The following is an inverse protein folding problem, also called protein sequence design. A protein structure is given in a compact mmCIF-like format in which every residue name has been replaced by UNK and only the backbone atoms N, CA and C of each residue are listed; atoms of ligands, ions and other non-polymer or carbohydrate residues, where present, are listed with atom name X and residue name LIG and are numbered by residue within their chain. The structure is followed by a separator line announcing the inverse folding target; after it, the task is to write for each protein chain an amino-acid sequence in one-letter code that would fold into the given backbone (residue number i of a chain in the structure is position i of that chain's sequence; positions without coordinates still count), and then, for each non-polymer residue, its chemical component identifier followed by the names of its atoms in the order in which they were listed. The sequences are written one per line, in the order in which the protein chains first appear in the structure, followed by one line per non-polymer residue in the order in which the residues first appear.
data_IF_188877238474
#
_entry.id   IF_188877238474
#
_cell.length_a   1.000
_cell.length_b   1.000
_cell.length_c   1.000
_cell.angle_alpha   90.00
_cell.angle_beta   90.00
_cell.angle_gamma   90.00
#
_symmetry.space_group_name_H-M   'P 1'
#
loop_
_entity.id
_entity.type
_entity.pdbx_description
1 polymer ?
#
# COMPACT_ATOMS: atom_id res chain seq x y z
N UNK A 1 -9.42 21.73 38.71
CA UNK A 1 -8.87 21.57 37.45
C UNK A 1 -7.89 20.70 36.70
N UNK A 2 -7.82 19.64 36.39
CA UNK A 2 -6.47 19.15 35.76
C UNK A 2 -6.45 19.84 34.34
N UNK A 3 -5.06 20.06 33.76
CA UNK A 3 -5.26 20.43 32.37
C UNK A 3 -4.79 19.04 31.84
N UNK A 4 -5.63 18.50 31.30
CA UNK A 4 -5.48 17.61 30.31
C UNK A 4 -4.54 18.10 29.27
N UNK A 5 -3.17 17.86 29.50
CA UNK A 5 -2.19 17.65 28.21
C UNK A 5 -2.97 17.34 27.30
N UNK A 6 -3.21 18.11 25.99
CA UNK A 6 -3.84 17.61 24.76
C UNK A 6 -2.17 16.61 23.92
N UNK A 7 -2.49 15.67 24.00
CA UNK A 7 -1.27 14.70 23.24
C UNK A 7 -1.42 15.84 21.52
N UNK A 8 0.01 16.14 22.26
CA UNK A 8 0.85 17.09 20.79
C UNK A 8 0.98 16.03 19.81
N UNK A 9 -0.08 16.49 18.92
CA UNK A 9 0.18 15.53 17.39
C UNK A 9 1.55 15.24 16.87
N UNK A 10 1.97 14.33 17.36
CA UNK A 10 3.33 13.94 16.76
C UNK A 10 3.38 13.75 15.46
N UNK A 11 3.02 14.91 14.53
CA UNK A 11 3.43 14.57 12.77
C UNK A 11 4.91 14.21 12.79
N UNK A 12 5.64 14.10 11.58
CA UNK A 12 6.78 14.91 10.79
C UNK A 12 6.60 16.19 10.73
N UNK A 13 7.73 16.98 10.69
CA UNK A 13 7.87 18.19 10.31
C UNK A 13 9.24 18.12 10.08
N UNK A 14 9.23 18.98 8.70
CA UNK A 14 10.87 19.75 8.66
C UNK A 14 11.73 20.30 9.36
N UNK A 15 12.75 19.99 9.64
CA UNK A 15 13.49 21.20 10.54
C UNK A 15 14.68 21.48 9.13
N UNK A 16 14.82 23.29 9.09
CA UNK A 16 15.71 23.58 8.54
C UNK A 16 17.10 23.55 8.96
N UNK A 17 17.41 23.13 10.17
CA UNK A 17 18.84 23.30 10.71
C UNK A 17 19.37 21.73 10.18
N UNK A 18 18.56 20.73 10.13
CA UNK A 18 18.72 19.63 9.98
C UNK A 18 18.37 18.64 8.64
N UNK A 19 18.45 19.05 7.67
CA UNK A 19 18.47 18.78 5.94
C UNK A 19 18.37 17.58 5.55
N UNK A 20 19.03 16.62 6.41
CA UNK A 20 19.05 15.07 6.33
C UNK A 20 17.75 14.30 7.33
N UNK A 21 17.15 15.08 7.90
CA UNK A 21 16.27 14.35 9.07
C UNK A 21 14.90 15.14 9.13
N UNK A 22 14.01 14.29 8.68
CA UNK A 22 12.58 15.08 9.67
C UNK A 22 12.43 14.21 10.91
N UNK A 23 11.98 15.74 11.50
CA UNK A 23 11.66 15.69 13.56
C UNK A 23 10.28 15.18 13.52
N UNK A 24 10.45 14.61 14.40
CA UNK A 24 9.26 13.77 14.53
C UNK A 24 8.90 13.44 16.77
N UNK A 25 8.30 14.42 16.87
CA UNK A 25 8.34 14.92 18.51
C UNK A 25 9.81 15.45 18.90
N UNK A 26 10.39 14.92 19.76
CA UNK A 26 11.62 15.19 20.43
C UNK A 26 12.90 14.85 19.27
N UNK A 27 12.47 13.50 18.78
CA UNK A 27 13.26 12.72 18.13
C UNK A 27 13.49 12.75 16.70
N UNK A 28 14.09 12.51 15.73
CA UNK A 28 15.20 12.74 14.42
C UNK A 28 14.61 11.27 13.43
N UNK A 29 14.30 11.35 12.19
CA UNK A 29 14.54 9.93 11.66
C UNK A 29 15.46 10.84 10.37
N UNK A 30 16.16 10.02 9.87
CA UNK A 30 17.16 10.11 8.88
C UNK A 30 16.13 10.00 7.70
N UNK A 31 16.43 10.94 6.78
CA UNK A 31 14.95 11.01 5.31
C UNK A 31 15.99 9.57 4.58
N UNK A 32 17.20 9.25 4.49
CA UNK A 32 17.02 8.30 3.57
C UNK A 32 16.55 7.15 4.17
N UNK A 33 16.71 6.91 5.46
CA UNK A 33 15.93 5.81 5.93
C UNK A 33 14.79 5.75 5.51
N UNK A 34 13.64 6.50 5.88
CA UNK A 34 12.74 6.76 5.69
C UNK A 34 12.09 6.36 4.01
N UNK A 35 12.85 6.96 3.04
CA UNK A 35 12.93 7.00 2.13
C UNK A 35 13.30 5.18 1.39
N UNK A 36 13.97 4.91 1.79
CA UNK A 36 14.43 3.07 1.67
C UNK A 36 13.09 2.25 1.79
N UNK A 37 12.48 2.70 3.44
CA UNK A 37 11.54 1.64 3.99
C UNK A 37 10.25 2.29 3.03
N UNK A 38 9.88 3.64 2.45
CA UNK A 38 8.97 3.60 1.11
C UNK A 38 9.21 2.90 0.24
N UNK A 39 10.27 2.78 -0.43
CA UNK A 39 10.25 1.86 -1.62
C UNK A 39 10.46 0.05 -1.33
N UNK A 40 10.84 0.05 -0.42
CA UNK A 40 10.51 -1.18 -0.41
C UNK A 40 9.19 -1.72 0.11
N UNK A 41 8.28 -1.13 0.87
CA UNK A 41 7.00 -1.11 0.97
C UNK A 41 6.14 -0.95 -0.25
N UNK A 42 6.92 -0.20 -0.88
CA UNK A 42 6.02 0.53 -2.59
C UNK A 42 6.60 -1.17 -2.95
N UNK A 43 7.61 -1.61 -3.54
CA UNK A 43 7.88 -2.72 -4.46
C UNK A 43 6.83 -4.05 -2.97
N UNK A 44 7.38 -4.63 -1.96
CA UNK A 44 6.85 -5.74 -1.88
C UNK A 44 5.09 -5.73 -2.19
N UNK A 45 4.54 -4.62 -1.84
CA UNK A 45 3.17 -4.04 -2.21
C UNK A 45 2.63 -4.67 -3.71
N UNK A 46 3.56 -3.94 -4.60
CA UNK A 46 3.74 -3.96 -6.13
C UNK A 46 3.88 -5.82 -6.50
N UNK A 47 4.80 -6.30 -6.09
CA UNK A 47 4.80 -7.67 -5.79
C UNK A 47 3.50 -8.62 -5.47
N UNK A 48 3.36 -8.45 -4.65
CA UNK A 48 1.83 -8.77 -3.68
C UNK A 48 0.53 -8.68 -4.75
N UNK A 49 0.03 -7.26 -5.46
CA UNK A 49 -0.56 -7.18 -6.68
C UNK A 49 -0.37 -7.81 -7.49
N UNK A 50 0.59 -7.66 -8.03
CA UNK A 50 1.04 -8.93 -9.13
C UNK A 50 0.61 -10.04 -9.28
N UNK A 51 1.38 -10.49 -7.76
CA UNK A 51 0.86 -12.30 -7.47
C UNK A 51 -0.77 -12.56 -7.67
N UNK A 52 -1.58 -11.77 -7.00
CA UNK A 52 -3.10 -11.61 -6.63
C UNK A 52 -3.67 -11.73 -7.98
N UNK A 53 -3.14 -10.61 -9.00
CA UNK A 53 -3.84 -11.06 -10.22
C UNK A 53 -3.28 -11.95 -11.13
N UNK A 54 -2.32 -12.47 -11.30
CA UNK A 54 -1.60 -13.76 -11.84
C UNK A 54 -2.84 -14.95 -11.46
N UNK A 55 -2.38 -15.00 -9.96
CA UNK A 55 -3.58 -16.10 -9.29
C UNK A 55 -5.17 -16.12 -10.18
N UNK A 56 -5.74 -14.58 -10.26
CA UNK A 56 -6.98 -14.80 -10.90
C UNK A 56 -6.87 -15.28 -12.38
N UNK A 57 -5.66 -14.57 -12.93
CA UNK A 57 -5.51 -14.74 -14.16
C UNK A 57 -5.75 -16.53 -14.43
N UNK A 58 -4.29 -16.69 -14.01
CA UNK A 58 -4.50 -18.62 -14.11
C UNK A 58 -5.85 -18.79 -13.68
N UNK A 59 -6.46 -18.58 -12.98
CA UNK A 59 -7.89 -19.26 -12.42
C UNK A 59 -8.69 -19.13 -13.72
N UNK A 60 -8.84 -18.44 -14.07
CA UNK A 60 -9.54 -17.39 -15.44
C UNK A 60 -9.38 -18.52 -16.57
N UNK A 61 -8.14 -18.53 -16.76
CA UNK A 61 -7.57 -19.41 -18.15
C UNK A 61 -7.81 -20.61 -17.99
N UNK A 62 -7.74 -21.42 -16.88
CA UNK A 62 -8.20 -22.26 -16.24
C UNK A 62 -9.79 -22.88 -16.62
N UNK A 63 -10.22 -21.98 -16.01
CA UNK A 63 -11.66 -22.00 -16.38
C UNK A 63 -11.90 -21.84 -17.65
N UNK A 64 -11.99 -20.87 -17.97
CA UNK A 64 -11.72 -20.95 -20.13
C UNK A 64 -11.87 -22.31 -20.62
N UNK A 65 -10.16 -22.80 -20.49
CA UNK A 65 -9.81 -23.87 -21.48
C UNK A 65 -10.93 -25.38 -20.93
N UNK A 66 -11.18 -24.97 -19.71
CA UNK A 66 -12.32 -26.23 -19.22
C UNK A 66 -13.99 -26.38 -20.17
N UNK A 67 -14.10 -25.10 -20.68
CA UNK A 67 -15.79 -25.02 -21.55
C UNK A 67 -14.76 -24.57 -23.23
N UNK A 68 -13.60 -24.25 -23.45
CA UNK A 68 -13.71 -24.11 -24.92
C UNK A 68 -12.49 -25.40 -25.71
N UNK A 69 -13.25 -25.69 -26.55
CA UNK A 69 -11.87 -27.08 -27.60
C UNK A 69 -10.78 -26.43 -28.73
N UNK A 70 -10.95 -25.35 -28.62
CA UNK A 70 -10.23 -24.60 -29.31
C UNK A 70 -8.29 -24.27 -28.29
N UNK A 71 -7.55 -25.34 -28.07
CA UNK A 71 -7.22 -25.42 -27.08
C UNK A 71 -5.50 -24.12 -26.79
N UNK A 72 -4.88 -23.77 -28.35
CA UNK A 72 -3.82 -23.80 -28.84
C UNK A 72 -3.71 -22.39 -28.08
N UNK A 73 -3.92 -21.43 -28.37
CA UNK A 73 -3.88 -20.11 -27.90
C UNK A 73 -3.69 -19.84 -26.54
N UNK A 74 -5.27 -20.75 -25.50
CA UNK A 74 -5.44 -20.57 -24.09
C UNK A 74 -4.51 -21.20 -23.44
N UNK A 75 -4.04 -22.61 -23.86
CA UNK A 75 -2.67 -23.39 -23.45
C UNK A 75 -1.47 -22.17 -23.13
N UNK A 76 -1.10 -21.71 -24.37
CA UNK A 76 0.29 -21.04 -24.63
C UNK A 76 0.13 -19.45 -23.45
N UNK A 77 -1.47 -19.19 -23.49
CA UNK A 77 -1.52 -17.94 -22.10
C UNK A 77 -1.56 -18.18 -21.05
N UNK A 78 -1.94 -19.56 -20.80
CA UNK A 78 -1.80 -20.44 -19.34
C UNK A 78 -0.74 -20.71 -18.41
N UNK A 79 0.40 -21.62 -19.61
CA UNK A 79 1.43 -21.67 -19.35
C UNK A 79 2.95 -20.15 -19.01
N UNK A 80 2.31 -18.89 -19.87
CA UNK A 80 2.99 -18.13 -19.36
C UNK A 80 2.41 -17.13 -18.32
N UNK A 81 1.12 -17.41 -17.74
CA UNK A 81 0.80 -16.97 -16.50
C UNK A 81 1.36 -17.32 -15.58
N UNK A 82 0.94 -18.88 -15.88
CA UNK A 82 1.87 -20.08 -14.52
C UNK A 82 3.16 -19.66 -14.40
N UNK A 83 3.94 -19.36 -15.34
CA UNK A 83 5.52 -18.98 -15.35
C UNK A 83 5.39 -18.01 -14.69
N UNK A 84 4.84 -16.56 -15.40
CA UNK A 84 5.24 -15.45 -14.30
C UNK A 84 4.25 -15.72 -12.82
N UNK A 85 3.58 -16.20 -12.55
CA UNK A 85 3.42 -16.70 -11.65
C UNK A 85 4.27 -17.18 -10.44
N UNK A 86 4.68 -18.42 -10.73
CA UNK A 86 5.84 -19.04 -10.29
C UNK A 86 7.18 -17.94 -10.07
N UNK A 87 7.81 -17.01 -10.96
CA UNK A 87 8.60 -16.44 -11.17
C UNK A 87 8.37 -15.09 -9.74
N UNK A 88 7.51 -14.46 -9.89
CA UNK A 88 6.49 -13.81 -8.89
C UNK A 88 6.85 -14.22 -7.13
N UNK A 89 6.32 -15.32 -7.00
CA UNK A 89 6.62 -16.09 -5.87
C UNK A 89 7.86 -16.11 -5.58
N UNK A 90 8.76 -16.40 -6.05
CA UNK A 90 10.12 -16.63 -6.44
C UNK A 90 10.74 -15.20 -5.75
N UNK A 91 10.40 -14.02 -6.26
CA UNK A 91 10.56 -12.91 -5.64
C UNK A 91 10.13 -12.69 -4.04
N UNK A 92 9.13 -13.45 -3.63
CA UNK A 92 8.41 -12.35 -2.58
C UNK A 92 9.77 -12.29 -1.27
N UNK A 93 9.87 -13.96 -0.99
CA UNK A 93 11.06 -13.81 0.02
C UNK A 93 12.66 -12.33 -0.08
N UNK A 94 12.80 -12.47 -1.41
CA UNK A 94 13.62 -10.95 -1.58
C UNK A 94 13.50 -9.66 -1.18
N UNK A 95 11.77 -9.54 -1.58
CA UNK A 95 11.31 -7.63 -1.15
C UNK A 95 11.27 -7.75 0.08
N UNK A 96 10.56 -9.19 0.79
CA UNK A 96 9.95 -9.31 1.83
C UNK A 96 11.15 -8.94 3.38
N UNK A 97 12.72 -9.74 3.02
CA UNK A 97 13.80 -9.19 3.37
C UNK A 97 14.28 -7.76 2.75
N UNK A 98 13.98 -7.32 1.75
CA UNK A 98 14.27 -5.93 1.69
C UNK A 98 13.75 -4.88 2.52
N UNK A 99 12.82 -5.14 2.82
CA UNK A 99 11.68 -4.37 3.35
C UNK A 99 12.28 -4.69 5.40
N UNK A 100 12.37 -6.17 5.96
CA UNK A 100 13.25 -6.18 6.36
C UNK A 100 13.99 -5.57 7.47
N UNK A 101 15.26 -5.20 6.35
CA UNK A 101 16.31 -4.97 6.48
C UNK A 101 15.97 -3.30 6.63
N UNK A 102 15.06 -2.42 5.79
CA UNK A 102 15.02 -1.42 6.08
C UNK A 102 13.92 -0.85 7.25
N UNK A 103 13.01 -1.73 7.75
CA UNK A 103 12.56 -2.09 9.09
C UNK A 103 13.96 -1.93 10.18
N UNK A 104 14.52 -2.39 10.07
CA UNK A 104 16.17 -2.78 11.34
C UNK A 104 16.66 -1.46 11.17
N UNK A 105 16.65 -0.59 10.35
CA UNK A 105 17.44 0.82 10.43
C UNK A 105 16.94 1.87 11.18
N UNK A 106 16.05 1.93 11.91
CA UNK A 106 14.70 2.51 12.91
C UNK A 106 15.34 2.48 14.04
N UNK A 107 15.82 3.44 14.96
CA UNK A 107 16.12 3.56 16.71
C UNK A 107 14.50 2.97 16.87
N UNK A 108 14.92 2.43 18.28
CA UNK A 108 13.70 1.48 18.92
C UNK A 108 12.52 2.35 19.24
N UNK A 109 12.12 3.94 19.44
CA UNK A 109 11.00 4.96 19.44
C UNK A 109 10.30 4.85 18.20
N UNK A 110 10.77 4.54 16.93
CA UNK A 110 10.41 4.75 15.53
C UNK A 110 9.43 3.45 15.02
N UNK A 111 10.66 2.49 15.21
CA UNK A 111 10.49 1.11 14.97
C UNK A 111 8.87 1.13 15.74
N UNK A 112 8.70 1.17 16.97
CA UNK A 112 7.89 0.85 18.06
C UNK A 112 6.18 1.74 17.59
N UNK A 113 6.35 3.00 17.00
CA UNK A 113 5.26 3.85 16.22
C UNK A 113 4.93 2.98 14.92
N UNK A 114 5.98 3.06 14.25
CA UNK A 114 5.72 1.79 12.95
C UNK A 114 5.09 0.20 12.84
N UNK A 115 5.52 -0.37 14.07
CA UNK A 115 4.55 -1.58 14.30
C UNK A 115 3.79 -1.47 15.20
N UNK A 116 3.04 -0.97 16.47
CA UNK A 116 2.11 -0.42 16.67
C UNK A 116 1.19 -0.10 15.60
N UNK A 117 1.26 0.51 14.16
CA UNK A 117 0.24 0.80 13.55
C UNK A 117 -0.27 -0.57 12.69
N UNK A 118 1.23 -1.76 12.45
CA UNK A 118 0.67 -2.90 11.91
C UNK A 118 0.23 -3.97 12.53
N UNK A 119 0.12 -3.88 13.81
CA UNK A 119 -0.70 -4.43 15.16
C UNK A 119 -2.15 -4.73 14.31
N UNK A 120 -2.92 -3.15 13.67
CA UNK A 120 -4.07 -3.42 13.22
C UNK A 120 -4.23 -4.16 11.62
N UNK A 121 -4.47 -5.08 11.53
CA UNK A 121 -4.57 -5.53 9.68
C UNK A 121 -5.24 -4.94 8.84
N UNK A 122 -5.60 -3.98 9.38
CA UNK A 122 -6.43 -2.68 8.44
C UNK A 122 -5.81 -1.76 9.04
N UNK A 123 -4.69 -1.55 8.98
CA UNK A 123 -3.55 -0.52 9.21
C UNK A 123 -3.49 0.48 8.14
N UNK A 124 -3.64 -0.16 6.99
CA UNK A 124 -3.28 0.56 5.55
C UNK A 124 -4.82 1.60 5.12
N UNK A 125 -5.98 0.80 5.59
CA UNK A 125 -6.97 1.73 5.30
C UNK A 125 -7.77 2.66 6.30
N UNK A 126 -6.75 3.69 6.76
CA UNK A 126 -6.53 4.77 7.73
C UNK A 126 -6.44 6.33 6.18
N UNK A 127 -7.71 6.75 7.15
CA UNK A 127 -8.15 8.22 6.06
C UNK A 127 -7.15 8.62 5.24
N UNK A 128 -5.62 8.45 5.54
CA UNK A 128 -4.87 9.63 4.64
C UNK A 128 -4.13 8.54 3.41
N UNK A 129 -4.38 7.66 4.24
CA UNK A 129 -3.62 6.61 2.75
C UNK A 129 -5.11 6.17 2.25
N UNK A 130 -6.24 6.13 2.34
CA UNK A 130 -7.28 5.91 1.52
C UNK A 130 -7.52 7.20 0.40
N UNK A 131 -7.19 8.63 0.99
CA UNK A 131 -7.43 9.82 0.43
C UNK A 131 -6.25 9.76 -0.18
N UNK A 132 -4.81 9.41 0.01
CA UNK A 132 -4.06 9.30 -1.14
C UNK A 132 -4.39 8.33 -2.14
N UNK A 133 -4.71 7.15 -2.08
CA UNK A 133 -5.73 6.55 -3.09
C UNK A 133 -6.30 6.85 -4.08
N UNK A 134 -7.30 7.84 -3.82
CA UNK A 134 -7.75 8.67 -4.38
C UNK A 134 -7.96 9.68 -5.12
N UNK A 135 -6.80 10.33 -4.73
CA UNK A 135 -5.91 11.35 -5.55
C UNK A 135 -5.25 11.38 -6.39
N UNK A 136 -4.63 10.05 -6.49
CA UNK A 136 -4.02 9.12 -7.79
C UNK A 136 -4.91 9.04 -8.08
N UNK A 137 -5.80 9.10 -8.09
CA UNK A 137 -6.99 7.77 -9.11
C UNK A 137 -6.86 6.19 -9.63
N UNK A 138 -7.05 5.98 -7.61
CA UNK A 138 -7.36 4.79 -7.30
C UNK A 138 -8.28 4.08 -7.49
N UNK A 139 -8.68 2.43 -7.19
CA UNK A 139 -9.51 1.87 -6.54
C UNK A 139 -10.18 2.80 -5.65
N UNK A 140 -10.05 4.00 -4.28
CA UNK A 140 -10.83 4.30 -3.62
C UNK A 140 -11.30 5.94 -4.19
N UNK A 141 -11.38 6.02 -5.33
CA UNK A 141 -12.10 7.19 -6.02
C UNK A 141 -13.26 6.54 -6.37
N UNK A 142 -12.88 5.50 -7.14
CA UNK A 142 -14.13 4.47 -7.87
C UNK A 142 -15.08 3.61 -6.81
N UNK A 143 -14.85 4.06 -5.97
CA UNK A 143 -15.39 2.35 -4.67
C UNK A 143 -15.41 1.36 -5.06
N UNK A 144 -15.13 0.95 -5.80
CA UNK A 144 -15.07 -0.52 -6.27
C UNK A 144 -14.55 -1.95 -4.99
N UNK A 145 -14.57 -1.11 -3.62
CA UNK A 145 -14.00 -2.03 -2.18
C UNK A 145 -12.51 -2.79 -2.96
N UNK A 146 -12.24 -3.26 -3.43
CA UNK A 146 -10.65 -4.00 -3.68
C UNK A 146 -9.59 -3.20 -3.00
N UNK A 147 -9.46 -2.24 -2.64
CA UNK A 147 -8.24 -1.90 -1.42
C UNK A 147 -8.79 -2.24 -0.22
N UNK A 148 -9.81 -2.01 0.56
CA UNK A 148 -10.66 -2.99 1.52
C UNK A 148 -10.43 -4.19 1.62
N UNK A 149 -10.72 -5.12 0.86
CA UNK A 149 -10.43 -6.79 1.03
C UNK A 149 -9.46 -6.60 0.93
N UNK A 150 -7.92 -6.51 0.77
CA UNK A 150 -7.07 -6.99 0.65
C UNK A 150 -6.17 -7.19 2.33
N UNK A 151 -7.10 -6.97 3.58
CA UNK A 151 -6.78 -7.53 4.40
C UNK A 151 -6.72 -9.09 5.02
N UNK A 152 -7.57 -9.50 3.80
CA UNK A 152 -8.21 -11.19 3.54
C UNK A 152 -7.22 -11.94 2.49
N UNK A 153 -6.15 -11.06 1.98
CA UNK A 153 -4.99 -11.94 1.17
C UNK A 153 -3.91 -12.37 2.37
N UNK A 154 -3.54 -13.85 1.36
CA UNK A 154 -2.67 -14.57 1.91
C UNK A 154 -1.42 -14.15 2.73
N UNK A 155 -0.65 -12.92 1.99
CA UNK A 155 0.24 -12.30 2.28
C UNK A 155 -0.03 -11.73 3.69
N UNK A 156 0.65 -11.16 4.69
CA UNK A 156 0.37 -10.27 5.60
C UNK A 156 1.23 -9.29 5.56
N UNK A 157 2.36 -9.27 5.17
CA UNK A 157 3.23 -8.00 4.51
C UNK A 157 3.00 -7.45 3.04
N UNK A 158 3.26 -6.66 2.28
CA UNK A 158 2.78 -6.03 1.25
C UNK A 158 1.11 -5.54 0.79
N UNK A 159 0.56 -5.93 2.33
CA UNK A 159 -1.04 -5.25 2.14
C UNK A 159 -1.05 -3.81 2.07
N UNK A 160 -1.84 -3.25 1.29
CA UNK A 160 -1.91 -1.50 0.96
C UNK A 160 -3.18 -1.76 0.02
N UNK A 161 -2.97 0.13 -0.29
CA UNK A 161 -3.34 0.75 -1.44
C UNK A 161 -3.09 0.41 -2.82
N UNK A 162 -3.57 0.87 -4.08
CA UNK A 162 -3.52 0.49 -5.35
C UNK A 162 -2.14 0.87 -5.99
N UNK A 163 -0.74 0.28 -5.82
CA UNK A 163 0.06 0.25 -7.11
C UNK A 163 -0.47 0.26 -8.55
N UNK A 164 0.79 0.31 -9.61
CA UNK A 164 0.37 0.28 -10.77
C UNK A 164 0.23 -1.36 -11.14
N UNK A 165 0.39 -2.19 -10.35
CA UNK A 165 0.12 -3.63 -10.39
C UNK A 165 -1.57 -3.76 -10.00
N UNK A 166 -2.06 -3.33 -9.34
CA UNK A 166 -3.51 -3.02 -8.91
C UNK A 166 -4.30 -3.81 -10.09
N UNK A 167 -5.14 -5.24 -9.72
CA UNK A 167 -5.64 -5.77 -11.05
C UNK A 167 -7.03 -4.71 -11.57
N UNK A 168 -7.82 -4.41 -10.45
CA UNK A 168 -8.53 -3.36 -10.62
C UNK A 168 -8.33 -2.25 -11.51
N UNK A 169 -7.08 -1.26 -11.31
CA UNK A 169 -7.07 -0.55 -12.12
C UNK A 169 -6.15 -0.54 -13.23
N UNK A 170 -5.61 -2.37 -13.80
CA UNK A 170 -5.36 -2.49 -14.84
C UNK A 170 -6.57 -3.06 -15.70
N UNK A 171 -7.12 -3.35 -15.08
CA UNK A 171 -8.80 -3.88 -15.93
C UNK A 171 -9.54 -1.98 -16.38
N UNK A 172 -9.42 -1.09 -15.33
CA UNK A 172 -9.91 -0.10 -15.58
C UNK A 172 -9.35 0.79 -17.08
N UNK A 173 -8.11 0.34 -16.60
CA UNK A 173 -6.93 1.00 -17.51
C UNK A 173 -6.47 0.64 -18.93
N UNK A 174 -7.56 -1.01 -18.96
CA UNK A 174 -7.59 -2.01 -20.11
C UNK A 174 -6.31 -2.14 -20.56
N UNK A 175 -4.78 -2.09 -20.17
CA UNK A 175 -4.01 -2.63 -20.48
C UNK A 175 -2.50 -2.32 -19.40
N UNK A 176 -1.67 -3.23 -19.36
CA UNK A 176 -0.45 -3.83 -18.88
C UNK A 176 0.61 -2.86 -19.59
N UNK A 177 1.02 -2.24 -18.55
CA UNK A 177 2.19 -1.42 -18.51
C UNK A 177 3.49 -2.33 -19.15
N UNK A 178 4.30 -1.77 -19.76
CA UNK A 178 5.65 -2.28 -20.34
C UNK A 178 6.62 -2.28 -19.04
N UNK A 179 7.41 -3.13 -19.06
CA UNK A 179 8.48 -3.04 -17.60
C UNK A 179 9.35 -1.99 -18.13
N UNK A 180 9.46 -1.22 -18.96
CA UNK A 180 10.05 0.19 -18.99
C UNK A 180 9.23 0.64 -18.55
N UNK A 181 8.37 0.82 -18.52
CA UNK A 181 7.14 2.34 -17.87
C UNK A 181 7.23 1.81 -16.68
N UNK A 182 7.18 0.66 -16.07
CA UNK A 182 7.26 0.19 -14.68
C UNK A 182 8.28 1.15 -13.87
N UNK A 183 9.74 0.68 -14.79
CA UNK A 183 11.18 1.60 -14.33
C UNK A 183 10.66 2.64 -13.97
N UNK A 184 10.44 3.21 -15.17
CA UNK A 184 10.47 4.72 -14.93
C UNK A 184 9.16 5.25 -14.00
N UNK A 185 8.07 4.91 -13.86
CA UNK A 185 7.05 5.19 -12.83
C UNK A 185 8.08 4.74 -11.36
N UNK A 186 8.69 3.94 -10.95
CA UNK A 186 9.59 3.67 -9.77
C UNK A 186 10.27 4.50 -9.68
N UNK A 187 11.04 5.03 -11.15
CA UNK A 187 12.13 6.10 -10.65
C UNK A 187 11.95 7.44 -10.33
N UNK A 188 10.79 8.41 -10.91
CA UNK A 188 10.02 8.94 -10.55
C UNK A 188 9.57 9.36 -9.29
N UNK A 189 8.67 7.89 -8.68
CA UNK A 189 8.26 8.14 -7.45
C UNK A 189 9.85 8.11 -6.32
N UNK A 190 10.87 6.97 -6.84
CA UNK A 190 11.84 7.32 -5.87
C UNK A 190 12.48 8.90 -5.86
N UNK A 191 12.22 9.52 -6.92
CA UNK A 191 12.74 10.94 -7.08
C UNK A 191 11.97 11.94 -6.51
N UNK A 192 11.11 11.62 -6.81
CA UNK A 192 9.95 12.29 -5.72
C UNK A 192 10.10 12.76 -4.10
N UNK A 193 10.67 11.44 -4.15
CA UNK A 193 10.92 11.09 -2.55
C UNK A 193 12.43 11.40 -2.26
N UNK A 194 13.06 11.73 -2.98
CA UNK A 194 14.45 12.04 -3.00
C UNK A 194 14.57 14.14 -2.56
N UNK A 195 13.44 14.39 -3.38
CA UNK A 195 13.26 16.27 -3.21
C UNK A 195 13.67 16.34 -2.05
N UNK A 196 14.11 17.69 -1.81
CA UNK A 196 14.24 18.20 -0.83
C UNK A 196 13.25 19.02 -0.64
N UNK A 197 12.41 18.83 0.99
CA UNK A 197 11.13 19.45 1.26
C UNK A 197 9.94 18.85 0.26
N UNK A 198 10.13 17.61 -0.12
CA UNK A 198 9.22 16.49 -0.69
C UNK A 198 8.18 16.05 0.81
N UNK A 199 6.67 17.46 0.70
CA UNK A 199 5.55 17.09 0.95
C UNK A 199 5.07 15.65 1.12
N UNK A 200 5.52 14.85 0.02
CA UNK A 200 4.42 13.93 -0.17
C UNK A 200 5.83 12.71 0.92
N UNK A 201 7.07 12.75 1.43
CA UNK A 201 7.85 12.15 2.03
C UNK A 201 6.84 12.38 3.10
N UNK A 202 7.08 13.64 3.55
CA UNK A 202 6.28 14.23 4.94
C UNK A 202 4.86 13.27 5.06
N UNK A 203 3.94 13.28 4.44
CA UNK A 203 2.79 12.24 4.31
C UNK A 203 3.03 11.34 4.31
N UNK A 204 3.95 10.27 3.70
CA UNK A 204 4.25 8.77 3.64
C UNK A 204 4.94 8.62 5.47
N UNK A 205 5.29 9.35 5.55
CA UNK A 205 5.68 9.56 6.87
C UNK A 205 5.09 9.24 7.91
N UNK A 206 4.00 10.12 7.63
CA UNK A 206 2.70 10.26 8.84
C UNK A 206 1.81 9.34 8.86
N UNK A 207 1.67 8.98 7.39
CA UNK A 207 0.67 7.80 7.10
C UNK A 207 1.57 6.10 7.90
N UNK A 208 3.08 6.32 8.28
CA UNK A 208 3.15 4.96 8.31
C UNK A 208 4.08 4.96 10.02
N UNK A 209 4.11 6.48 10.56
CA UNK A 209 4.32 6.02 12.18
C UNK A 209 3.42 7.15 12.68
N UNK A 210 2.56 7.96 12.33
CA UNK A 210 2.02 8.86 13.17
C UNK A 210 1.07 7.82 13.74
N UNK A 211 0.16 7.71 14.94
CA UNK A 211 -0.54 7.07 15.56
C UNK A 211 -1.40 7.86 15.33
N UNK A 212 -3.58 7.17 15.18
CA UNK A 212 -4.27 7.05 14.34
C UNK A 212 -4.85 9.18 15.02
N UNK A 213 -5.24 10.19 14.61
CA UNK A 213 -5.96 11.03 15.17
C UNK A 213 -7.10 10.58 15.87
N UNK A 214 -7.39 10.03 17.14
CA UNK A 214 -8.13 10.10 17.74
C UNK A 214 -9.62 10.30 17.27
N UNK A 215 -10.52 9.28 16.44
CA UNK A 215 -11.17 9.62 15.92
C UNK A 215 -12.49 11.04 16.01
N UNK A 216 -12.12 11.97 15.26
CA UNK A 216 -13.59 12.83 15.18
C UNK A 216 -14.67 12.16 14.78
N UNK A 217 -15.79 11.79 15.86
CA UNK A 217 -17.07 11.36 15.20
C UNK A 217 -17.75 10.84 14.02
N UNK A 218 -17.87 9.58 13.43
CA UNK A 218 -17.44 8.99 12.39
C UNK A 218 -16.61 9.42 11.11
N UNK A 219 -16.07 9.21 10.55
CA UNK A 219 -15.95 9.50 9.35
C UNK A 219 -17.05 9.57 7.94
N UNK A 220 -16.85 10.37 7.24
CA UNK A 220 -18.03 10.50 6.03
C UNK A 220 -18.47 8.93 5.95
N UNK A 221 -17.14 8.02 4.90
CA UNK A 221 -16.82 6.94 5.26
C UNK A 221 -18.01 6.18 5.62
N UNK A 222 -17.58 5.65 7.10
CA UNK A 222 -18.19 5.26 8.06
C UNK A 222 -20.33 5.24 8.02
N UNK A 223 -20.21 6.57 8.02
CA UNK A 223 -21.54 7.17 7.77
C UNK A 223 -22.76 6.39 6.09
N UNK A 224 -21.59 6.75 5.34
CA UNK A 224 -21.85 5.73 3.57
C UNK A 224 -22.30 4.75 3.84
N UNK A 225 -21.48 3.47 4.27
CA UNK A 225 -21.83 2.04 4.27
C UNK A 225 -22.18 1.46 5.58
N UNK A 226 -22.46 2.48 6.79
CA UNK A 226 -23.79 1.65 7.56
C UNK A 226 -25.32 1.80 7.52
N UNK A 227 -25.98 2.55 6.68
CA UNK A 227 -26.89 2.83 6.10
C UNK A 227 -27.42 1.76 5.24
N UNK A 228 -26.56 0.66 4.92
CA UNK A 228 -27.23 -1.11 4.47
C UNK A 228 -27.56 -1.93 5.29
N UNK A 229 -27.93 -1.28 6.55
CA UNK A 229 -28.29 -2.80 7.64
C UNK A 229 -30.32 -2.09 7.66
N UNK A 230 -31.14 -2.55 6.50
CA UNK A 230 -32.27 -2.82 7.11
C UNK A 230 -32.64 -2.84 8.60
N UNK A 231 -33.67 -1.91 9.06
CA UNK A 231 -34.42 -2.82 10.18
C UNK A 231 -35.11 -3.86 10.24
N UNK A 232 -34.93 -5.15 10.87
CA UNK A 232 -35.99 -6.02 11.12
C UNK A 232 -37.67 -5.49 11.53
N UNK A 233 -38.30 -6.01 10.30
CA UNK A 233 -39.77 -5.95 10.88
C UNK A 233 -40.24 -6.84 11.56
N UNK A 234 -40.77 -6.36 12.84
CA UNK A 234 -41.42 -7.60 13.94
C UNK A 234 -43.31 -5.78 13.88
#
# INVERSE_FOLDING_TARGET
MGFFDRPTHTTFIFDSDHKNCLKYGSDYALRSTLIELFLAEQALRELTQREEWLHHKVLALQKAMAIASDGKSDMTQFENAKKSLEETQVQYPKREYALYLAECRFHLKLKDAYDSLRHDTKWFMREEMVQDCSDRGGCCSRKCGCCEQRHLSRRTKGRGHCTIECECCIGFRGFELLEKQKQEMSNEFETMLKEYNSAYTIHLANCFFCPLKLKPQLSRWERTFKKGTTPEKD
#
